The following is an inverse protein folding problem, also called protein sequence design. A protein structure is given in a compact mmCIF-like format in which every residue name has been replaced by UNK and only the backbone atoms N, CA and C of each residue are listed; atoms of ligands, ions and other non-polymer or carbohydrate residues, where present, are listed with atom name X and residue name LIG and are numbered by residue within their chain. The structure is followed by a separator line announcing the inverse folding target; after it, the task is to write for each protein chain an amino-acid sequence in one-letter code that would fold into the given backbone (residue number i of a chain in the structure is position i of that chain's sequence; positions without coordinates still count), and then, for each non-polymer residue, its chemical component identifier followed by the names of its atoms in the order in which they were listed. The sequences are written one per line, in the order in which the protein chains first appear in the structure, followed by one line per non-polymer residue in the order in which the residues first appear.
data_IF_077016269163
#
_entry.id   IF_077016269163
#
_cell.length_a   1.000
_cell.length_b   1.000
_cell.length_c   1.000
_cell.angle_alpha   90.00
_cell.angle_beta   90.00
_cell.angle_gamma   90.00
#
_symmetry.space_group_name_H-M   'P 1'
#
loop_
_entity.id
_entity.type
_entity.pdbx_description
1 polymer ?
#
# COMPACT_ATOMS: atom_id res chain seq x y z
N UNK A 1 -7.51 14.02 -5.22
CA UNK A 1 -6.85 12.88 -3.73
C UNK A 1 -8.19 11.67 -4.49
N UNK A 2 -7.09 10.84 -5.24
CA UNK A 2 -7.86 9.12 -5.34
C UNK A 2 -9.06 8.68 -4.61
N UNK A 3 -9.78 8.47 -4.28
CA UNK A 3 -11.13 7.39 -3.21
C UNK A 3 -10.34 6.70 -2.49
N UNK A 4 -9.73 5.81 -3.31
CA UNK A 4 -9.00 4.75 -3.36
C UNK A 4 -8.02 4.54 -1.71
N UNK A 5 -6.92 6.08 -2.27
CA UNK A 5 -6.15 6.49 -1.34
C UNK A 5 -6.82 7.07 0.05
N UNK A 6 -7.73 7.64 -0.26
CA UNK A 6 -8.69 8.42 0.87
C UNK A 6 -9.13 7.24 2.00
N UNK A 7 -9.93 6.49 1.21
CA UNK A 7 -10.26 5.41 1.79
C UNK A 7 -9.31 4.08 3.00
N UNK A 8 -8.15 4.24 2.21
CA UNK A 8 -6.96 3.36 2.69
C UNK A 8 -5.96 4.37 4.05
N UNK A 9 -6.59 5.79 4.03
CA UNK A 9 -6.17 6.30 5.04
C UNK A 9 -7.12 6.22 5.91
N UNK A 10 -8.41 6.29 6.05
CA UNK A 10 -9.34 6.56 6.86
C UNK A 10 -9.39 5.14 7.42
N UNK A 11 -9.30 3.89 7.24
CA UNK A 11 -8.96 2.96 7.85
C UNK A 11 -7.63 2.52 8.96
N UNK A 12 -6.82 3.46 8.00
CA UNK A 12 -5.11 2.94 8.82
C UNK A 12 -5.60 4.32 10.09
N UNK A 13 -6.26 5.58 9.71
CA UNK A 13 -6.37 6.05 10.80
C UNK A 13 -7.48 6.17 11.71
N UNK A 14 -8.27 4.98 11.56
CA UNK A 14 -9.76 4.50 12.45
C UNK A 14 -8.70 3.69 13.53
N UNK A 15 -7.79 2.38 12.77
CA UNK A 15 -7.43 1.46 13.58
C UNK A 15 -6.70 2.85 14.90
N UNK A 16 -5.48 3.75 14.49
CA UNK A 16 -4.79 4.24 15.16
C UNK A 16 -5.82 5.19 16.13
N UNK A 17 -6.74 5.82 15.64
CA UNK A 17 -7.69 6.89 16.64
C UNK A 17 -8.13 6.00 17.51
N UNK A 18 -8.71 4.51 16.93
CA UNK A 18 -9.54 3.36 18.08
C UNK A 18 -8.30 3.00 19.21
N UNK A 19 -7.28 3.01 18.96
CA UNK A 19 -6.50 2.81 19.74
C UNK A 19 -5.86 3.29 21.27
N UNK A 20 -5.85 4.71 20.55
CA UNK A 20 -5.45 5.71 21.17
C UNK A 20 -6.38 5.95 22.16
N UNK A 21 -7.79 6.00 21.77
CA UNK A 21 -9.05 6.28 23.00
C UNK A 21 -8.88 5.23 23.85
N UNK A 22 -8.68 4.50 23.74
CA UNK A 22 -8.66 2.87 24.72
C UNK A 22 -7.45 3.51 25.62
N UNK A 23 -6.40 3.95 25.18
CA UNK A 23 -5.26 4.06 25.72
C UNK A 23 -5.57 5.81 26.69
N UNK A 24 -6.46 6.49 26.06
CA UNK A 24 -6.98 7.66 27.05
C UNK A 24 -8.21 6.92 28.24
N UNK A 25 -9.10 6.26 27.60
CA UNK A 25 -10.43 5.84 28.57
C UNK A 25 -9.82 5.20 29.28
N UNK A 26 -9.07 4.26 28.94
CA UNK A 26 -8.26 2.97 30.38
C UNK A 26 -7.08 2.99 31.39
N UNK A 27 -6.35 3.44 29.89
CA UNK A 27 -5.06 3.47 30.89
C UNK A 27 -4.49 5.64 31.49
N UNK A 28 -5.50 6.52 31.08
CA UNK A 28 -4.79 7.86 31.08
C UNK A 28 -3.88 8.06 30.62
N UNK A 29 -3.67 7.62 29.88
CA UNK A 29 -2.23 7.83 28.99
C UNK A 29 -2.89 9.01 28.09
N UNK A 30 -2.15 10.17 27.54
CA UNK A 30 -2.44 11.15 26.94
C UNK A 30 -1.14 10.64 25.87
N UNK A 31 -1.49 10.92 24.23
CA UNK A 31 -0.62 10.19 23.30
C UNK A 31 0.15 11.89 23.49
N UNK A 32 1.69 11.36 22.27
CA UNK A 32 2.68 12.90 22.40
C UNK A 32 2.36 13.59 21.41
N UNK A 33 1.21 13.30 20.58
CA UNK A 33 1.04 13.70 19.30
C UNK A 33 -0.33 14.70 19.07
N UNK A 34 -1.09 14.53 20.64
CA UNK A 34 -2.44 15.09 20.99
C UNK A 34 -2.43 16.56 21.93
N UNK A 35 -2.54 17.51 21.40
CA UNK A 35 -2.27 18.34 21.93
C UNK A 35 -3.28 18.51 22.73
N UNK A 36 -2.97 19.10 23.89
CA UNK A 36 -3.93 19.47 24.93
C UNK A 36 -5.28 20.18 24.80
N UNK A 37 -5.43 21.35 23.52
CA UNK A 37 -6.85 21.50 23.11
C UNK A 37 -7.42 20.90 22.33
N UNK A 38 -6.60 19.63 21.03
CA UNK A 38 -7.31 18.86 21.28
C UNK A 38 -8.35 17.96 21.79
N UNK A 39 -7.46 17.35 23.31
CA UNK A 39 -7.60 17.01 24.36
C UNK A 39 -9.14 17.08 24.60
N UNK A 40 -9.05 18.31 25.21
CA UNK A 40 -10.35 19.57 26.19
C UNK A 40 -11.40 19.03 25.11
N UNK A 41 -10.64 19.36 23.82
CA UNK A 41 -12.19 19.46 22.65
C UNK A 41 -12.90 18.16 22.85
N UNK A 42 -12.19 16.94 22.88
CA UNK A 42 -12.60 15.69 22.93
C UNK A 42 -13.58 15.27 24.29
N UNK A 43 -12.51 15.70 25.23
CA UNK A 43 -13.36 15.47 26.59
C UNK A 43 -15.15 16.44 26.27
N UNK A 44 -14.83 17.45 25.96
CA UNK A 44 -15.86 18.27 25.82
C UNK A 44 -17.33 17.64 25.20
N UNK A 45 -16.78 17.22 24.05
CA UNK A 45 -17.71 16.30 22.76
C UNK A 45 -18.66 14.90 23.82
N UNK A 46 -17.44 14.09 24.47
CA UNK A 46 -17.92 13.36 25.06
C UNK A 46 -19.00 13.85 26.44
N UNK A 47 -18.56 14.60 27.05
CA UNK A 47 -19.31 15.18 28.26
C UNK A 47 -20.79 15.36 27.21
N UNK A 48 -20.89 16.42 26.44
CA UNK A 48 -21.49 17.72 26.17
C UNK A 48 -23.06 16.92 25.23
N UNK A 49 -22.07 16.15 24.46
CA UNK A 49 -23.13 15.08 23.11
C UNK A 49 -23.87 14.21 23.33
N UNK A 50 -25.40 14.46 23.71
CA UNK A 50 -26.34 13.73 23.52
C UNK A 50 -26.52 12.50 22.27
N UNK A 51 -25.99 13.05 21.06
CA UNK A 51 -25.93 12.03 20.23
C UNK A 51 -24.99 10.65 20.41
N UNK A 52 -23.53 11.26 20.85
CA UNK A 52 -22.55 10.36 21.50
C UNK A 52 -22.96 9.54 22.58
N UNK A 53 -23.56 10.13 23.44
CA UNK A 53 -24.11 9.71 24.56
C UNK A 53 -25.52 8.53 24.13
N UNK A 54 -26.11 8.69 23.16
CA UNK A 54 -26.89 7.28 22.93
C UNK A 54 -26.73 6.59 22.52
N UNK A 55 -25.67 6.99 21.21
CA UNK A 55 -25.00 6.12 20.78
C UNK A 55 -23.53 4.98 21.91
N UNK A 56 -22.97 5.51 22.54
CA UNK A 56 -22.46 4.92 23.16
C UNK A 56 -23.17 3.58 24.47
N UNK A 57 -24.12 4.62 24.98
CA UNK A 57 -25.21 3.56 25.82
C UNK A 57 -26.11 2.32 24.66
N UNK A 58 -26.37 3.03 23.82
CA UNK A 58 -26.72 1.77 22.68
C UNK A 58 -25.61 0.53 22.56
N UNK A 59 -24.28 1.04 22.05
CA UNK A 59 -23.48 -0.25 21.82
C UNK A 59 -23.52 -1.07 23.04
N UNK A 60 -23.16 -0.12 24.30
CA UNK A 60 -22.82 -0.64 25.81
C UNK A 60 -24.07 -2.17 25.83
N UNK A 61 -25.32 -1.56 26.02
CA UNK A 61 -26.41 -2.67 25.44
C UNK A 61 -26.26 -3.49 25.06
N UNK A 62 -26.48 -3.07 23.46
CA UNK A 62 -25.58 -4.48 22.64
C UNK A 62 -25.03 -5.00 23.47
N UNK A 63 -23.78 -4.98 23.90
CA UNK A 63 -22.79 -5.79 24.59
C UNK A 63 -23.10 -6.51 26.10
N UNK A 64 -24.13 -5.49 26.35
CA UNK A 64 -24.84 -5.68 27.76
C UNK A 64 -25.86 -6.84 27.90
N UNK A 65 -26.86 -6.85 26.78
CA UNK A 65 -27.76 -7.46 26.72
C UNK A 65 -27.51 -9.34 26.35
N UNK A 66 -25.86 -9.27 26.17
CA UNK A 66 -26.17 -10.63 26.17
C UNK A 66 -25.61 -11.54 27.56
N UNK A 67 -26.27 -10.73 28.79
CA UNK A 67 -25.68 -11.27 30.09
C UNK A 67 -26.92 -11.26 30.83
N UNK A 68 -28.17 -11.12 30.59
CA UNK A 68 -28.78 -10.06 31.35
C UNK A 68 -30.29 -10.29 30.97
N UNK A 69 -30.99 -11.95 31.53
CA UNK A 69 -32.21 -12.25 31.75
C UNK A 69 -32.11 -13.73 32.21
N UNK A 70 -32.94 -13.78 33.07
CA UNK A 70 -33.21 -15.52 33.98
C UNK A 70 -33.28 -16.19 32.83
N UNK A 71 -32.44 -17.20 32.62
CA UNK A 71 -32.44 -18.20 31.48
C UNK A 71 -31.71 -17.95 30.29
N UNK A 72 -31.17 -16.96 30.28
CA UNK A 72 -30.13 -16.74 28.93
C UNK A 72 -28.53 -17.09 29.12
N UNK A 73 -28.13 -18.07 29.13
CA UNK A 73 -26.66 -18.28 29.82
C UNK A 73 -25.79 -17.82 29.59
N UNK A 74 -24.78 -18.03 29.93
CA UNK A 74 -23.10 -17.37 29.47
C UNK A 74 -23.36 -17.16 27.77
N UNK A 75 -22.88 -15.79 26.95
CA UNK A 75 -22.95 -15.65 26.08
C UNK A 75 -22.17 -16.77 25.38
N UNK A 76 -23.13 -17.85 24.27
CA UNK A 76 -22.54 -18.80 23.84
C UNK A 76 -21.60 -18.63 22.24
N UNK A 77 -21.17 -17.45 22.53
CA UNK A 77 -19.52 -17.02 21.64
C UNK A 77 -18.68 -17.26 22.47
N UNK A 78 -18.64 -17.35 23.62
CA UNK A 78 -17.55 -18.46 24.32
C UNK A 78 -16.92 -19.70 24.75
N UNK A 79 -17.95 -20.18 23.87
CA UNK A 79 -17.85 -21.63 23.49
C UNK A 79 -17.13 -21.97 22.19
N UNK A 80 -17.01 -21.31 21.82
CA UNK A 80 -16.29 -21.10 20.35
C UNK A 80 -17.62 -21.88 19.24
N UNK A 81 -17.17 -21.63 17.81
CA UNK A 81 -18.14 -22.28 16.60
C UNK A 81 -18.19 -23.37 17.04
N UNK A 82 -19.50 -24.41 17.03
CA UNK A 82 -19.16 -25.91 16.78
C UNK A 82 -18.39 -26.27 15.42
N UNK A 83 -17.37 -26.94 15.74
CA UNK A 83 -16.70 -27.01 14.27
C UNK A 83 -17.61 -27.95 13.70
N UNK A 84 -17.06 -27.52 12.10
CA UNK A 84 -17.71 -28.38 10.70
C UNK A 84 -17.44 -29.78 11.14
N UNK A 85 -16.26 -30.55 11.53
CA UNK A 85 -16.26 -31.59 11.92
C UNK A 85 -16.96 -32.19 13.08
N UNK A 86 -17.19 -31.63 13.99
CA UNK A 86 -18.15 -31.54 15.41
C UNK A 86 -20.31 -31.76 14.67
N UNK A 87 -20.29 -31.02 13.60
CA UNK A 87 -21.45 -30.94 13.49
C UNK A 87 -21.47 -32.54 11.88
N UNK A 88 -20.76 -33.04 11.80
CA UNK A 88 -20.03 -33.63 11.06
C UNK A 88 -19.92 -35.62 11.74
N UNK A 89 -19.59 -35.28 13.01
CA UNK A 89 -20.07 -36.25 13.67
C UNK A 89 -21.34 -36.31 14.26
N UNK A 90 -21.72 -35.84 14.68
CA UNK A 90 -22.87 -35.00 14.97
C UNK A 90 -24.41 -35.83 14.00
N UNK A 91 -24.40 -35.52 12.78
CA UNK A 91 -24.79 -35.86 11.43
C UNK A 91 -24.74 -37.31 11.41
N UNK A 92 -23.08 -38.13 11.34
CA UNK A 92 -23.02 -39.25 11.38
C UNK A 92 -23.64 -40.22 12.30
N UNK A 93 -23.59 -39.44 13.56
CA UNK A 93 -24.45 -40.42 14.75
C UNK A 93 -25.67 -40.55 14.39
N UNK A 94 -26.40 -39.46 13.97
CA UNK A 94 -27.76 -39.67 13.06
C UNK A 94 -28.14 -40.67 12.02
N UNK A 95 -27.51 -40.13 11.08
CA UNK A 95 -27.54 -41.55 9.87
C UNK A 95 -27.07 -42.47 9.97
N UNK A 96 -26.26 -42.99 10.91
CA UNK A 96 -25.58 -44.51 11.31
C UNK A 96 -24.47 -44.85 10.02
N UNK A 97 -24.38 -43.24 9.30
CA UNK A 97 -23.27 -43.72 8.45
C UNK A 97 -22.80 -42.12 7.84
N UNK A 98 -21.38 -42.27 7.03
CA UNK A 98 -20.31 -41.30 7.12
C UNK A 98 -21.61 -39.95 5.93
N UNK A 99 -22.07 -39.15 6.48
CA UNK A 99 -22.41 -38.27 5.75
C UNK A 99 -21.64 -37.93 4.24
N UNK A 100 -22.43 -37.51 3.60
CA UNK A 100 -22.07 -36.70 2.14
C UNK A 100 -22.08 -35.54 1.80
N UNK A 101 -21.20 -34.78 1.23
CA UNK A 101 -20.64 -33.71 1.53
C UNK A 101 -22.18 -32.75 0.99
N UNK A 102 -22.82 -33.31 0.18
CA UNK A 102 -24.27 -32.10 0.16
C UNK A 102 -25.11 -32.31 1.23
N UNK A 103 -25.02 -33.39 2.14
CA UNK A 103 -26.06 -33.70 3.45
C UNK A 103 -25.44 -32.67 4.47
N UNK A 104 -23.71 -32.88 4.79
CA UNK A 104 -23.16 -31.86 5.70
C UNK A 104 -23.84 -30.50 5.32
N UNK A 105 -23.51 -30.03 4.03
CA UNK A 105 -23.48 -28.71 3.71
C UNK A 105 -24.96 -27.72 3.79
N UNK A 106 -26.25 -29.09 3.68
CA UNK A 106 -27.35 -28.98 3.96
C UNK A 106 -27.74 -28.49 5.32
N UNK A 107 -26.88 -29.15 6.07
CA UNK A 107 -27.42 -29.11 7.40
C UNK A 107 -26.75 -28.30 7.84
N UNK A 108 -25.43 -27.71 7.68
CA UNK A 108 -24.71 -26.56 7.81
C UNK A 108 -25.88 -25.11 7.75
N UNK A 109 -26.29 -25.18 6.32
CA UNK A 109 -26.52 -23.98 6.03
C UNK A 109 -28.06 -23.71 5.92
N UNK A 110 -28.79 -24.53 6.92
CA UNK A 110 -30.13 -24.31 7.00
C UNK A 110 -30.80 -24.21 8.65
N UNK A 111 -31.74 -23.65 8.76
CA UNK A 111 -31.91 -22.94 10.19
C UNK A 111 -32.36 -24.15 11.14
N UNK A 112 -31.54 -23.87 12.33
CA UNK A 112 -31.82 -24.63 13.33
C UNK A 112 -31.42 -26.37 12.66
N UNK A 113 -30.04 -26.07 11.76
CA UNK A 113 -29.71 -27.72 11.19
C UNK A 113 -31.10 -28.47 10.67
N UNK A 114 -32.20 -28.19 10.52
CA UNK A 114 -33.36 -28.64 9.78
C UNK A 114 -33.47 -29.42 8.69
N UNK A 115 -32.49 -29.20 7.33
CA UNK A 115 -32.36 -29.55 6.52
C UNK A 115 -33.31 -29.12 5.44
N UNK A 116 -34.27 -28.09 5.86
CA UNK A 116 -35.36 -27.76 4.81
C UNK A 116 -35.46 -25.96 4.35
N UNK A 117 -34.98 -25.37 5.55
CA UNK A 117 -34.97 -23.52 5.07
C UNK A 117 -33.78 -23.26 5.18
N UNK A 118 -33.03 -22.93 3.74
CA UNK A 118 -31.70 -22.27 4.11
C UNK A 118 -31.52 -20.82 4.84
N UNK A 119 -30.42 -20.50 5.59
CA UNK A 119 -30.20 -19.14 5.93
C UNK A 119 -30.35 -17.99 5.48
N UNK A 120 -29.61 -18.20 4.13
CA UNK A 120 -29.41 -17.55 2.75
C UNK A 120 -29.66 -18.22 1.82
N UNK A 121 -30.42 -17.04 0.92
CA UNK A 121 -30.44 -17.08 -0.69
C UNK A 121 -29.55 -17.56 -1.42
N UNK A 122 -28.57 -17.38 -0.92
CA UNK A 122 -26.95 -17.83 -1.71
C UNK A 122 -26.60 -18.75 -1.27
N UNK A 123 -27.10 -20.19 -0.54
CA UNK A 123 -26.78 -20.99 -0.26
C UNK A 123 -28.17 -22.27 -0.64
N UNK A 124 -28.98 -21.52 -1.23
CA UNK A 124 -30.48 -22.12 -1.65
C UNK A 124 -29.46 -22.43 -3.36
N UNK A 125 -28.83 -21.47 -3.92
CA UNK A 125 -28.49 -21.58 -5.38
C UNK A 125 -27.34 -22.43 -5.22
N UNK A 126 -26.33 -21.94 -4.33
CA UNK A 126 -24.97 -23.59 -4.38
C UNK A 126 -25.81 -24.37 -4.45
N UNK A 127 -26.76 -24.51 -3.63
CA UNK A 127 -27.40 -26.07 -3.40
C UNK A 127 -28.39 -26.71 -4.51
N UNK A 128 -28.82 -25.65 -5.10
CA UNK A 128 -29.71 -26.40 -6.40
C UNK A 128 -28.78 -26.30 -7.73
N UNK A 129 -27.86 -25.64 -7.72
CA UNK A 129 -26.38 -25.69 -8.85
C UNK A 129 -26.00 -27.10 -8.70
N UNK A 130 -25.95 -27.87 -8.22
CA UNK A 130 -25.47 -28.96 -7.56
C UNK A 130 -23.82 -28.76 -7.25
N UNK A 131 -23.29 -29.61 -5.91
CA UNK A 131 -22.06 -29.44 -5.22
C UNK A 131 -20.42 -29.61 -5.84
N UNK A 132 -20.64 -29.49 -7.53
CA UNK A 132 -19.75 -30.03 -8.35
C UNK A 132 -18.53 -28.77 -8.54
N UNK A 133 -17.99 -27.74 -8.18
CA UNK A 133 -17.41 -26.59 -8.57
C UNK A 133 -16.07 -26.28 -7.73
N UNK A 134 -16.19 -26.75 -6.10
CA UNK A 134 -15.63 -25.74 -5.38
C UNK A 134 -15.02 -26.79 -3.76
N UNK A 135 -14.28 -27.36 -4.14
CA UNK A 135 -13.54 -27.91 -2.80
C UNK A 135 -12.20 -29.01 -3.68
N UNK A 136 -11.81 -28.22 -4.34
CA UNK A 136 -10.13 -28.82 -4.83
C UNK A 136 -8.97 -27.80 -4.33
N UNK A 137 -9.32 -26.93 -3.10
CA UNK A 137 -7.73 -26.54 -2.32
C UNK A 137 -8.55 -26.20 -1.02
N UNK A 138 -7.51 -26.92 -0.11
CA UNK A 138 -7.50 -26.53 1.58
C UNK A 138 -6.55 -25.47 1.55
N UNK A 139 -7.70 -24.20 1.32
CA UNK A 139 -7.83 -23.26 1.76
C UNK A 139 -8.28 -22.73 3.08
N UNK A 140 -8.18 -22.50 4.30
CA UNK A 140 -8.88 -21.90 5.21
C UNK A 140 -9.77 -20.58 4.90
N UNK A 141 -10.88 -20.77 5.07
CA UNK A 141 -11.86 -19.57 5.50
C UNK A 141 -11.23 -18.41 5.92
N UNK A 142 -9.80 -17.58 5.15
CA UNK A 142 -10.28 -16.35 5.47
C UNK A 142 -11.19 -15.16 4.22
N UNK A 143 -11.60 -13.93 5.50
CA UNK A 143 -12.73 -13.13 4.29
C UNK A 143 -11.82 -13.14 3.16
N UNK A 144 -12.87 -13.81 2.04
CA UNK A 144 -13.17 -13.84 0.77
C UNK A 144 -14.26 -12.70 0.46
N UNK A 145 -13.57 -12.07 0.10
CA UNK A 145 -14.99 -10.61 -1.01
C UNK A 145 -16.13 -11.23 -1.62
N UNK A 146 -17.06 -10.22 -2.51
CA UNK A 146 -17.85 -10.81 -3.21
C UNK A 146 -17.41 -11.96 -4.50
N UNK A 147 -18.06 -12.68 -5.05
CA UNK A 147 -17.16 -13.12 -5.80
C UNK A 147 -17.12 -12.73 -7.30
N UNK A 148 -16.21 -11.99 -7.80
CA UNK A 148 -16.43 -11.11 -9.03
C UNK A 148 -17.05 -12.39 -10.28
N UNK A 149 -17.79 -11.83 -10.66
CA UNK A 149 -18.07 -12.66 -12.22
C UNK A 149 -16.80 -12.52 -12.97
N UNK A 150 -17.09 -14.02 -14.54
CA UNK A 150 -16.23 -13.44 -15.38
C UNK A 150 -15.95 -12.33 -15.93
N UNK A 151 -16.72 -11.48 -16.50
CA UNK A 151 -16.47 -10.36 -16.82
C UNK A 151 -16.17 -9.20 -15.98
N UNK A 152 -16.24 -9.09 -14.79
CA UNK A 152 -15.79 -7.81 -13.95
C UNK A 152 -13.92 -8.27 -13.21
N UNK A 153 -13.84 -9.71 -13.28
CA UNK A 153 -12.61 -9.96 -13.60
C UNK A 153 -11.96 -9.42 -14.62
N UNK A 154 -12.28 -9.34 -15.61
CA UNK A 154 -11.45 -8.69 -17.23
C UNK A 154 -11.64 -7.59 -17.21
N UNK A 155 -12.78 -6.70 -16.62
CA UNK A 155 -12.61 -5.65 -16.47
C UNK A 155 -11.38 -4.75 -15.55
N UNK A 156 -11.39 -5.52 -14.33
CA UNK A 156 -10.55 -5.45 -13.16
C UNK A 156 -9.00 -5.83 -14.17
N UNK A 157 -9.06 -6.40 -14.84
CA UNK A 157 -7.39 -6.78 -15.54
C UNK A 157 -7.46 -5.69 -16.27
N UNK A 158 -8.09 -5.17 -17.05
CA UNK A 158 -8.31 -3.94 -17.95
C UNK A 158 -7.87 -2.50 -17.23
N UNK A 159 -8.65 -2.44 -15.58
CA UNK A 159 -8.23 -0.81 -15.51
C UNK A 159 -7.00 -1.41 -14.74
N UNK A 160 -6.87 -2.25 -14.20
CA UNK A 160 -5.00 -2.60 -13.65
C UNK A 160 -3.78 -2.12 -14.99
N UNK A 161 -4.05 -3.10 -15.79
CA UNK A 161 -3.36 -2.77 -17.24
C UNK A 161 -2.96 -0.74 -17.35
N UNK A 162 -4.36 -0.01 -17.09
CA UNK A 162 -4.63 1.13 -17.60
C UNK A 162 -4.31 1.87 -16.53
N UNK A 163 -4.06 1.29 -15.33
CA UNK A 163 -3.09 2.07 -13.55
C UNK A 163 -1.47 1.82 -14.05
N UNK A 164 -1.43 1.01 -14.46
CA UNK A 164 0.17 0.87 -14.75
C UNK A 164 0.70 1.81 -16.17
N UNK A 165 0.01 1.86 -16.72
CA UNK A 165 0.26 3.01 -18.10
C UNK A 165 0.29 4.17 -17.46
N UNK A 166 -0.84 4.53 -17.10
CA UNK A 166 -0.85 5.72 -16.04
C UNK A 166 0.39 6.13 -15.28
N UNK A 167 0.62 5.09 -14.38
CA UNK A 167 1.86 5.46 -13.35
C UNK A 167 3.06 5.82 -14.36
N UNK A 168 3.25 4.72 -15.61
CA UNK A 168 4.40 4.75 -16.17
C UNK A 168 4.44 6.20 -16.57
N UNK A 169 3.68 6.83 -17.11
CA UNK A 169 3.34 8.05 -18.18
C UNK A 169 3.32 9.44 -17.43
N UNK A 170 2.88 9.25 -15.95
CA UNK A 170 3.31 10.31 -15.16
C UNK A 170 5.02 10.52 -14.30
N UNK A 171 5.19 8.61 -14.28
CA UNK A 171 6.81 8.81 -14.01
C UNK A 171 7.68 9.54 -15.23
N UNK A 172 7.84 9.14 -16.33
CA UNK A 172 8.24 10.06 -17.31
C UNK A 172 7.85 11.39 -17.80
N UNK A 173 6.07 11.49 -17.23
CA UNK A 173 6.26 13.61 -17.31
C UNK A 173 7.36 13.54 -16.54
N UNK A 174 7.37 13.35 -15.08
CA UNK A 174 7.88 14.29 -14.09
C UNK A 174 9.63 14.00 -14.65
N UNK A 175 10.03 12.76 -15.12
CA UNK A 175 11.58 13.36 -15.15
C UNK A 175 11.59 14.00 -16.34
N UNK A 176 10.70 13.92 -17.64
CA UNK A 176 11.00 14.86 -18.40
C UNK A 176 10.94 16.71 -17.99
N UNK A 177 9.62 17.08 -17.20
CA UNK A 177 9.67 18.21 -16.63
C UNK A 177 11.25 18.78 -15.38
N UNK A 178 11.78 17.54 -14.91
CA UNK A 178 12.86 17.76 -13.99
C UNK A 178 13.94 18.07 -15.03
N UNK A 179 14.25 17.85 -16.04
CA UNK A 179 15.24 18.21 -17.30
C UNK A 179 14.86 19.17 -17.57
N UNK A 180 13.81 19.87 -17.97
CA UNK A 180 13.09 20.79 -18.68
C UNK A 180 13.52 22.11 -17.35
N UNK A 181 13.25 21.86 -16.32
CA UNK A 181 13.39 22.69 -15.12
C UNK A 181 15.13 22.84 -14.68
N UNK A 182 15.64 22.16 -15.18
CA UNK A 182 16.97 21.81 -15.04
C UNK A 182 17.95 22.90 -16.01
N UNK A 183 17.50 22.26 -17.46
CA UNK A 183 17.80 23.35 -18.62
C UNK A 183 17.22 24.58 -18.52
N UNK A 184 16.46 25.33 -17.64
CA UNK A 184 15.97 26.43 -17.34
C UNK A 184 16.44 27.22 -16.65
N UNK A 185 16.99 26.29 -15.53
CA UNK A 185 17.98 26.39 -14.51
C UNK A 185 19.27 27.00 -15.07
N UNK A 186 19.84 26.11 -15.78
CA UNK A 186 20.67 26.48 -16.76
C UNK A 186 20.72 27.74 -17.39
N UNK A 187 20.02 28.00 -18.08
CA UNK A 187 19.82 28.94 -19.53
C UNK A 187 19.69 30.28 -18.55
N UNK A 188 18.82 30.36 -17.59
CA UNK A 188 18.65 31.45 -16.57
C UNK A 188 20.25 31.70 -15.77
N UNK A 189 21.04 30.89 -15.74
CA UNK A 189 22.31 30.99 -15.21
C UNK A 189 23.44 31.83 -16.10
N UNK A 190 22.98 31.12 -16.85
CA UNK A 190 23.65 31.98 -18.47
C UNK A 190 23.50 33.22 -18.65
N UNK A 191 22.49 33.62 -18.31
CA UNK A 191 21.64 34.65 -18.64
C UNK A 191 22.60 35.98 -17.94
N UNK A 192 22.64 35.10 -16.35
CA UNK A 192 22.92 36.27 -14.92
C UNK A 192 24.85 36.45 -15.72
N UNK A 193 25.06 35.33 -15.98
CA UNK A 193 26.41 35.71 -16.17
C UNK A 193 26.85 36.26 -17.23
N UNK A 194 26.37 36.14 -18.77
CA UNK A 194 26.02 37.10 -19.72
C UNK A 194 26.10 38.58 -19.25
N UNK A 195 25.05 39.11 -18.11
CA UNK A 195 24.79 40.21 -17.82
C UNK A 195 25.84 40.59 -16.49
N UNK A 196 26.50 40.14 -16.13
CA UNK A 196 27.41 40.02 -14.85
C UNK A 196 28.46 40.46 -16.05
N UNK A 197 29.11 39.93 -17.14
CA UNK A 197 29.47 40.16 -18.14
C UNK A 197 29.68 41.46 -18.85
N UNK A 198 28.64 41.60 -19.17
CA UNK A 198 28.41 42.80 -19.58
C UNK A 198 28.47 44.53 -18.46
N UNK A 199 27.94 44.12 -17.66
CA UNK A 199 28.62 45.53 -16.92
C UNK A 199 29.77 45.40 -16.21
N UNK A 200 30.81 44.33 -15.85
CA UNK A 200 32.05 44.00 -15.89
C UNK A 200 32.62 44.89 -16.98
N UNK A 201 31.97 44.46 -18.33
CA UNK A 201 32.40 45.04 -19.41
C UNK A 201 32.86 46.58 -19.59
N UNK A 202 31.43 47.00 -19.09
CA UNK A 202 31.07 48.91 -19.05
C UNK A 202 31.85 49.51 -17.95
N UNK A 203 32.50 48.34 -17.09
CA UNK A 203 33.38 49.07 -15.51
C UNK A 203 34.36 49.18 -16.40
N UNK A 204 35.19 48.52 -17.16
CA UNK A 204 36.34 48.03 -17.50
C UNK A 204 36.17 49.51 -18.31
N UNK A 205 35.66 49.80 -19.21
CA UNK A 205 35.72 51.05 -20.38
C UNK A 205 35.11 52.17 -19.46
N UNK A 206 34.80 52.38 -18.17
CA UNK A 206 34.62 53.50 -17.81
C UNK A 206 36.02 54.32 -16.95
N UNK A 207 36.63 53.10 -16.51
CA UNK A 207 37.70 53.21 -15.57
C UNK A 207 38.96 53.42 -16.47
N UNK A 208 38.83 52.88 -17.87
CA UNK A 208 39.65 52.79 -19.08
C UNK A 208 41.01 52.42 -18.73
N UNK A 209 40.76 50.29 -18.01
CA UNK A 209 40.87 49.40 -17.76
C UNK A 209 41.38 48.64 -18.93
N UNK A 210 42.35 48.20 -19.72
CA UNK A 210 42.25 47.84 -21.04
C UNK A 210 42.16 46.05 -20.15
N UNK A 211 41.15 45.07 -20.87
CA UNK A 211 40.88 43.83 -20.82
C UNK A 211 42.35 43.39 -20.46
N UNK A 212 43.20 42.37 -19.62
CA UNK A 212 43.97 41.77 -19.75
C UNK A 212 44.02 40.84 -20.28
N UNK A 213 44.58 41.02 -21.72
CA UNK A 213 44.36 39.87 -22.62
C UNK A 213 45.40 38.45 -22.21
N UNK A 214 44.87 37.41 -21.75
CA UNK A 214 45.72 36.40 -21.69
C UNK A 214 46.45 36.06 -22.61
N UNK A 215 47.94 35.92 -21.78
CA UNK A 215 48.94 35.77 -22.62
C UNK A 215 48.46 34.71 -23.89
N UNK A 216 48.44 35.06 -25.07
CA UNK A 216 48.02 33.55 -26.19
C UNK A 216 48.78 32.27 -26.04
N UNK A 217 48.45 30.97 -25.49
CA UNK A 217 49.47 30.25 -25.30
C UNK A 217 50.46 29.98 -26.29
N UNK A 218 51.20 29.76 -26.20
CA UNK A 218 52.54 29.90 -27.25
C UNK A 218 52.11 28.60 -28.08
N UNK A 219 52.26 28.95 -29.29
CA UNK A 219 52.35 28.42 -30.84
C UNK A 219 53.29 27.30 -30.03
N UNK A 220 53.09 26.02 -30.04
CA UNK A 220 54.08 24.74 -30.08
C UNK A 220 55.02 25.22 -31.57
N UNK A 221 56.08 25.48 -31.09
CA UNK A 221 57.46 25.49 -31.94
C UNK A 221 57.32 24.20 -33.32
N UNK A 222 56.52 23.97 -34.12
CA UNK A 222 56.92 23.28 -35.52
C UNK A 222 57.92 22.59 -35.50
N UNK A 223 57.68 20.71 -35.31
CA UNK A 223 59.26 20.40 -35.13
C UNK A 223 60.23 20.06 -35.97
N UNK A 224 61.37 20.57 -35.35
CA UNK A 224 62.83 20.46 -36.29
C UNK A 224 62.84 19.27 -36.77
N UNK A 225 62.76 19.13 -38.25
CA UNK A 225 62.85 18.07 -38.89
C UNK A 225 64.52 17.36 -38.74
N UNK A 226 64.43 15.93 -38.73
CA UNK A 226 65.88 14.89 -39.34
C UNK A 226 66.68 14.59 -38.61
N UNK A 227 67.50 13.92 -38.37
CA UNK A 227 67.19 12.22 -39.13
C UNK A 227 67.74 10.83 -38.10
N UNK A 228 66.81 10.27 -38.64
CA UNK A 228 67.09 8.61 -38.65
C UNK A 228 68.03 7.73 -37.98
N UNK A 229 67.63 7.01 -36.96
CA UNK A 229 67.62 5.31 -36.67
C UNK A 229 69.09 4.76 -36.11
N UNK A 230 69.04 3.42 -35.84
CA UNK A 230 68.03 2.36 -35.95
C UNK A 230 67.64 1.28 -34.92
N UNK A 231 67.06 0.82 -34.66
CA UNK A 231 66.28 -0.88 -34.23
C UNK A 231 67.35 -1.24 -33.37
N UNK A 232 65.70 -2.03 -32.17
CA UNK A 232 65.92 -2.95 -31.72
C UNK A 232 65.04 -3.52 -30.65
N UNK A 233 63.65 -4.63 -31.15
CA UNK A 233 63.77 -5.52 -31.13
C UNK A 233 63.46 -6.31 -29.78
N UNK A 234 62.44 -6.25 -29.24
CA UNK A 234 61.87 -7.84 -28.93
C UNK A 234 60.72 -7.54 -28.04
N UNK A 235 60.26 -8.79 -28.11
CA UNK A 235 58.83 -9.25 -28.03
C UNK A 235 57.65 -9.58 -26.62
N UNK A 236 57.06 -10.26 -26.41
CA UNK A 236 55.77 -9.64 -25.38
C UNK A 236 56.40 -11.22 -24.20
N UNK A 237 55.62 -11.01 -23.13
CA UNK A 237 55.58 -11.15 -21.90
C UNK A 237 53.49 -11.60 -21.42
N UNK A 238 53.52 -12.50 -22.17
CA UNK A 238 51.60 -12.81 -21.39
C UNK A 238 51.87 -13.95 -20.01
N UNK A 239 50.97 -13.29 -19.65
CA UNK A 239 50.75 -14.56 -18.21
C UNK A 239 49.45 -13.79 -17.92
N UNK A 240 48.43 -15.14 -17.85
CA UNK A 240 46.65 -15.31 -17.35
C UNK A 240 47.39 -15.74 -15.80
N UNK A 241 45.78 -15.39 -15.07
CA UNK A 241 45.46 -16.50 -14.08
C UNK A 241 44.52 -15.32 -13.21
N UNK A 242 43.01 -15.51 -12.88
CA UNK A 242 41.82 -16.46 -13.36
C UNK A 242 41.76 -17.22 -11.62
N UNK A 243 40.77 -17.41 -11.05
CA UNK A 243 40.47 -18.31 -10.07
C UNK A 243 40.55 -18.57 -8.65
N UNK A 244 39.65 -18.53 -7.57
CA UNK A 244 38.22 -18.36 -7.05
C UNK A 244 38.21 -18.04 -5.70
N UNK A 245 37.19 -18.15 -5.23
CA UNK A 245 36.98 -17.50 -3.69
C UNK A 245 36.42 -19.13 -2.76
N UNK A 246 36.81 -18.46 -1.58
CA UNK A 246 36.24 -20.00 -0.49
C UNK A 246 34.95 -18.83 0.07
#
# INVERSE_FOLDING_TARGET
MSFAIYDAWCRKATIKYTGNIYLIAKKRITPIYLTDEVFEHYKRIRATDEAFKKKSEHMSMNRKSEVEGPGTGISLHSAGSISARQHGDTLEKKLKRRPTRKEMFRHLHTHGHDGQTFVDQRFANIYAQGYHRSISSGEASSSRGPAYGPHELEELQRDHQRLQETLLKERMERQEQMQRDKMERQEENREMQDRLACMEALLMQHLGIRPHVPPTPRTPLSPVTEPSGPQSDDQPGHLTTDIAPS
#
